data_IF_768345130277
#
_entry.id   IF_768345130277
#
_cell.length_a   1.000
_cell.length_b   1.000
_cell.length_c   1.000
_cell.angle_alpha   90.00
_cell.angle_beta   90.00
_cell.angle_gamma   90.00
#
_symmetry.space_group_name_H-M   'P 1'
#
loop_
_entity.id
_entity.type
_entity.pdbx_description
1 polymer ?
#
# COMPACT_ATOMS: atom_id res chain seq x y z
N UNK A 1 23.49 10.69 2.13
CA UNK A 1 23.25 9.95 3.99
C UNK A 1 22.01 9.41 4.20
N UNK A 2 22.40 8.24 5.35
CA UNK A 2 21.12 7.43 5.58
C UNK A 2 19.79 7.91 5.85
N UNK A 3 18.78 7.50 5.93
CA UNK A 3 17.64 8.02 6.51
C UNK A 3 17.63 6.85 7.51
N UNK A 4 16.86 7.50 8.57
CA UNK A 4 16.93 6.88 10.10
C UNK A 4 15.72 5.80 10.05
N UNK A 5 14.39 6.05 9.20
CA UNK A 5 13.11 6.00 8.84
C UNK A 5 12.99 3.99 8.74
N UNK A 6 14.01 3.45 7.97
CA UNK A 6 14.44 1.89 8.01
C UNK A 6 14.68 1.43 8.87
N UNK A 7 15.09 1.81 10.09
CA UNK A 7 16.17 1.43 10.94
C UNK A 7 14.73 1.40 12.32
N UNK A 8 13.76 1.74 12.61
CA UNK A 8 12.82 1.43 13.45
C UNK A 8 12.31 0.07 13.02
N UNK A 9 11.80 -0.22 11.42
CA UNK A 9 11.44 -1.41 11.76
C UNK A 9 12.77 -2.22 11.78
N UNK A 10 14.01 -2.22 11.56
CA UNK A 10 14.57 -2.88 12.19
C UNK A 10 14.77 -3.35 13.09
N UNK A 11 14.65 -2.32 14.40
CA UNK A 11 14.94 -2.83 15.68
C UNK A 11 13.59 -3.81 16.14
N UNK A 12 12.13 -2.97 15.59
CA UNK A 12 11.14 -3.68 15.86
C UNK A 12 11.64 -5.15 15.77
N UNK A 13 11.87 -5.22 14.31
CA UNK A 13 12.34 -7.07 14.12
C UNK A 13 13.14 -7.70 14.63
N UNK A 14 14.48 -7.54 15.10
CA UNK A 14 15.41 -7.76 16.10
C UNK A 14 15.18 -7.70 17.50
N UNK A 15 13.96 -7.02 17.93
CA UNK A 15 13.62 -6.80 19.53
C UNK A 15 12.34 -8.00 19.67
N UNK A 16 11.76 -8.39 18.40
CA UNK A 16 10.82 -9.36 18.12
C UNK A 16 11.62 -10.92 18.19
N UNK A 17 12.45 -10.88 17.72
CA UNK A 17 13.36 -12.06 17.31
C UNK A 17 13.99 -12.06 18.84
N UNK A 18 15.03 -11.20 19.37
CA UNK A 18 15.51 -11.27 20.87
C UNK A 18 14.56 -11.96 21.79
N UNK A 19 13.08 -11.84 21.33
CA UNK A 19 11.74 -12.43 22.38
C UNK A 19 11.75 -11.01 23.57
N UNK A 20 11.94 -9.69 23.29
CA UNK A 20 12.78 -8.60 24.46
C UNK A 20 11.61 -8.02 25.27
N UNK A 21 9.86 -9.19 24.49
CA UNK A 21 8.62 -8.09 25.18
C UNK A 21 8.24 -7.05 24.83
N UNK A 22 8.74 -6.35 23.83
CA UNK A 22 9.04 -5.09 23.59
C UNK A 22 7.40 -5.29 22.36
N UNK A 23 6.44 -4.56 22.67
CA UNK A 23 5.34 -4.51 22.21
C UNK A 23 4.65 -3.18 21.95
N UNK A 24 4.01 -2.06 21.21
CA UNK A 24 2.94 -1.40 21.25
C UNK A 24 1.95 -1.75 21.79
N UNK A 25 1.46 -1.08 23.04
CA UNK A 25 -0.06 -1.16 23.44
C UNK A 25 -1.19 -1.19 22.02
N UNK A 26 -1.94 -2.07 21.62
CA UNK A 26 -3.04 -2.15 20.10
C UNK A 26 -3.73 -0.85 20.14
N UNK A 27 -3.91 0.08 21.32
CA UNK A 27 -5.02 1.07 21.17
C UNK A 27 -4.17 2.32 20.58
N UNK A 28 -2.16 2.48 21.17
CA UNK A 28 -1.04 3.18 20.55
C UNK A 28 -0.90 2.81 18.84
N UNK A 29 -1.22 1.93 18.53
CA UNK A 29 -0.74 1.37 17.21
C UNK A 29 -1.72 2.08 16.19
N UNK A 30 -2.89 1.65 16.89
CA UNK A 30 -4.12 2.04 15.78
C UNK A 30 -4.14 3.48 15.74
N UNK A 31 -4.06 3.80 17.13
CA UNK A 31 -3.67 5.58 16.71
C UNK A 31 -2.80 6.13 15.85
N UNK A 32 -2.16 5.44 15.77
CA UNK A 32 -0.87 5.86 14.91
C UNK A 32 -1.33 5.58 13.49
N UNK A 33 -2.24 4.32 12.89
CA UNK A 33 -2.60 4.35 12.06
C UNK A 33 -3.49 5.30 11.16
N UNK A 34 -4.47 5.42 12.36
CA UNK A 34 -5.40 6.74 12.04
C UNK A 34 -4.65 8.15 11.55
N UNK A 35 -4.20 8.64 12.90
CA UNK A 35 -2.83 9.49 12.15
C UNK A 35 -2.19 9.58 11.02
N UNK A 36 -1.84 8.78 10.86
CA UNK A 36 -0.68 8.75 9.27
C UNK A 36 -1.49 8.68 8.55
N UNK A 37 -2.91 7.94 8.24
CA UNK A 37 -3.69 7.93 7.07
C UNK A 37 -4.06 9.12 6.60
N UNK A 38 -4.46 10.07 7.94
CA UNK A 38 -5.39 11.13 7.72
C UNK A 38 -4.38 12.41 7.56
N UNK A 39 -3.08 12.55 7.99
CA UNK A 39 -1.87 12.81 7.86
C UNK A 39 -1.77 13.00 5.87
N UNK A 40 -1.51 11.80 5.60
CA UNK A 40 -1.17 11.68 4.34
C UNK A 40 -2.85 12.16 3.08
N UNK A 41 -3.78 12.59 3.37
CA UNK A 41 -4.84 12.34 3.17
C UNK A 41 -5.06 13.81 3.55
N UNK A 42 -4.56 15.11 4.20
CA UNK A 42 -4.75 16.02 4.40
C UNK A 42 -3.88 16.78 3.46
N UNK A 43 -2.71 16.36 3.53
CA UNK A 43 -1.41 16.56 3.08
C UNK A 43 -1.84 16.39 1.03
N UNK A 44 -2.38 15.24 0.81
CA UNK A 44 -2.96 15.20 -0.66
C UNK A 44 -3.65 16.44 -0.71
N UNK A 45 -5.03 16.54 0.06
CA UNK A 45 -6.28 17.13 -0.47
C UNK A 45 -5.52 18.49 -0.62
N UNK A 46 -4.49 19.31 0.10
CA UNK A 46 -3.93 20.20 0.02
C UNK A 46 -3.28 20.59 -1.16
N UNK A 47 -2.57 19.90 -1.74
CA UNK A 47 -1.86 19.63 -3.24
C UNK A 47 -2.81 19.39 -3.92
N UNK A 48 -3.80 18.68 -4.63
CA UNK A 48 -4.94 19.18 -4.85
C UNK A 48 -5.92 20.23 -5.55
N UNK A 49 -5.96 20.62 -3.97
CA UNK A 49 -6.45 22.42 -3.75
C UNK A 49 -5.51 23.65 -4.41
N UNK A 50 -3.97 22.85 -4.64
CA UNK A 50 -3.05 24.19 -5.38
C UNK A 50 -3.07 23.80 -6.43
N UNK A 51 -3.45 22.54 -7.03
CA UNK A 51 -3.40 22.11 -8.44
C UNK A 51 -4.30 22.19 -9.49
N UNK A 52 -3.74 23.34 -10.26
CA UNK A 52 -5.15 23.38 -12.00
C UNK A 52 -4.91 22.27 -12.59
N UNK A 53 -4.46 20.67 -12.49
CA UNK A 53 -4.40 19.88 -13.53
C UNK A 53 -5.32 19.07 -13.97
N UNK A 54 -5.62 19.79 -15.22
CA UNK A 54 -7.12 18.79 -15.74
C UNK A 54 -6.50 17.70 -16.13
N UNK A 55 -5.39 17.00 -15.96
CA UNK A 55 -5.16 15.73 -16.49
C UNK A 55 -5.36 14.48 -15.22
N UNK A 56 -5.95 15.59 -13.67
CA UNK A 56 -5.93 14.55 -12.97
C UNK A 56 -7.07 13.09 -13.01
N UNK A 57 -8.03 13.98 -13.90
CA UNK A 57 -9.20 12.92 -14.18
C UNK A 57 -8.20 11.55 -15.25
N UNK A 58 -7.59 11.73 -15.96
CA UNK A 58 -6.56 10.60 -16.47
C UNK A 58 -5.94 9.96 -15.80
N UNK A 59 -5.22 10.47 -14.56
CA UNK A 59 -4.45 9.84 -13.70
C UNK A 59 -5.67 9.19 -12.90
N UNK A 60 -6.37 9.37 -12.46
CA UNK A 60 -7.24 8.78 -11.50
C UNK A 60 -7.48 6.91 -12.31
N UNK A 61 -7.89 7.40 -13.73
CA UNK A 61 -8.12 6.21 -14.68
C UNK A 61 -7.24 5.22 -14.51
N UNK A 62 -6.09 6.35 -15.00
CA UNK A 62 -4.80 4.93 -14.94
C UNK A 62 -4.23 4.55 -13.82
N UNK A 63 -4.53 5.17 -12.67
CA UNK A 63 -4.39 4.40 -11.21
C UNK A 63 -5.37 3.03 -11.16
N UNK A 64 -6.82 3.44 -11.44
CA UNK A 64 -8.07 2.29 -11.28
C UNK A 64 -7.29 1.18 -12.18
N UNK A 65 -6.98 1.50 -13.37
CA UNK A 65 -7.05 0.46 -14.24
C UNK A 65 -5.92 -0.05 -13.65
N UNK A 66 -4.55 0.55 -13.36
CA UNK A 66 -3.05 -0.23 -12.62
C UNK A 66 -3.49 -1.33 -11.73
N UNK A 67 -4.53 -0.73 -10.82
CA UNK A 67 -5.11 -1.70 -9.73
C UNK A 67 -5.68 -2.93 -10.02
N UNK A 68 -6.71 -2.70 -10.86
CA UNK A 68 -7.46 -3.79 -11.31
C UNK A 68 -6.50 -4.62 -12.38
N UNK A 69 -5.23 -4.48 -13.25
CA UNK A 69 -4.59 -5.24 -13.66
C UNK A 69 -3.42 -5.85 -12.97
N UNK A 70 -3.37 -5.79 -12.02
CA UNK A 70 -2.44 -6.46 -11.16
C UNK A 70 -2.65 -7.52 -10.89
N UNK A 71 -4.12 -7.62 -9.75
CA UNK A 71 -4.71 -9.08 -9.67
C UNK A 71 -4.59 -10.05 -11.01
N UNK A 72 -5.10 -10.03 -12.25
CA UNK A 72 -5.40 -10.43 -13.32
C UNK A 72 -3.66 -10.48 -13.70
N UNK A 73 -3.05 -10.06 -13.69
CA UNK A 73 -1.72 -10.29 -13.69
C UNK A 73 -0.53 -11.41 -12.86
N UNK A 74 -1.01 -11.14 -11.52
CA UNK A 74 -0.59 -11.93 -10.86
C UNK A 74 -1.34 -13.21 -10.23
N UNK A 75 -2.49 -13.64 -10.48
CA UNK A 75 -3.54 -14.29 -10.20
C UNK A 75 -3.05 -15.75 -10.84
N UNK A 76 -2.58 -15.69 -12.08
CA UNK A 76 -2.00 -17.15 -12.50
C UNK A 76 -0.76 -17.72 -12.08
N UNK A 77 -0.21 -16.81 -11.73
CA UNK A 77 1.63 -17.18 -10.88
C UNK A 77 1.02 -17.90 -9.49
N UNK A 78 0.25 -16.87 -8.51
CA UNK A 78 -0.03 -17.83 -7.16
C UNK A 78 -0.65 -19.18 -7.65
N UNK A 79 -1.56 -19.07 -8.97
CA UNK A 79 -2.07 -20.46 -9.41
C UNK A 79 -1.28 -21.55 -9.37
N UNK A 80 -0.49 -21.44 -9.29
CA UNK A 80 1.02 -22.47 -9.89
C UNK A 80 0.97 -23.15 -8.34
N UNK A 81 0.72 -22.84 -6.92
CA UNK A 81 1.16 -23.30 -5.79
C UNK A 81 -0.41 -23.37 -5.09
N UNK A 82 -1.06 -22.74 -5.50
CA UNK A 82 -2.42 -22.26 -4.66
C UNK A 82 -3.98 -22.60 -5.26
N UNK A 83 -4.93 -22.68 -3.93
CA UNK A 83 -6.17 -23.08 -4.13
C UNK A 83 -6.67 -21.76 -5.16
N UNK A 84 -7.79 -21.66 -5.90
CA UNK A 84 -8.39 -20.54 -6.46
C UNK A 84 -8.23 -19.47 -5.39
N UNK A 85 -9.05 -19.62 -4.18
CA UNK A 85 -9.02 -18.61 -2.96
C UNK A 85 -8.02 -18.24 -2.74
N UNK A 86 -7.11 -18.93 -2.26
CA UNK A 86 -5.94 -18.42 -1.90
C UNK A 86 -5.18 -17.60 -2.83
N UNK A 87 -5.04 -18.45 -4.21
CA UNK A 87 -4.46 -17.33 -5.08
C UNK A 87 -5.23 -15.89 -5.52
N UNK A 88 -6.30 -16.29 -5.61
CA UNK A 88 -7.11 -14.71 -5.35
C UNK A 88 -6.87 -13.90 -4.52
N UNK A 89 -7.32 -14.28 -3.24
CA UNK A 89 -6.34 -13.53 -1.95
C UNK A 89 -5.36 -12.62 -2.09
N UNK A 90 -4.32 -13.88 -2.68
CA UNK A 90 -2.99 -13.09 -2.67
C UNK A 90 -3.05 -12.41 -3.89
N UNK A 91 -3.59 -12.21 -5.03
CA UNK A 91 -3.70 -11.47 -6.30
C UNK A 91 -4.40 -10.05 -5.95
N UNK A 92 -5.44 -10.35 -4.50
CA UNK A 92 -5.72 -8.80 -3.87
C UNK A 92 -4.78 -8.15 -3.55
N UNK A 93 -3.90 -8.55 -2.33
CA UNK A 93 -2.99 -8.31 -1.57
C UNK A 93 -2.10 -7.17 -2.45
N UNK A 94 -1.31 -7.51 -3.56
CA UNK A 94 -0.64 -6.82 -4.71
C UNK A 94 -1.16 -5.95 -5.26
N UNK A 95 -2.41 -6.02 -5.90
CA UNK A 95 -3.17 -5.08 -6.23
C UNK A 95 -3.94 -3.92 -5.81
N UNK A 96 -4.28 -3.78 -4.47
CA UNK A 96 -4.68 -3.20 -3.59
C UNK A 96 -3.85 -2.66 -2.82
N UNK A 97 -2.82 -2.50 -3.02
CA UNK A 97 -0.97 -1.71 -2.84
C UNK A 97 -1.18 -1.43 -1.36
N UNK A 98 -0.15 -0.57 -0.58
CA UNK A 98 0.12 -0.34 0.43
C UNK A 98 0.39 1.17 0.56
N UNK A 99 -0.80 1.47 1.32
CA UNK A 99 -0.91 3.00 1.76
C UNK A 99 0.17 3.53 2.80
N UNK A 100 1.04 2.46 3.77
CA UNK A 100 2.17 2.63 4.32
C UNK A 100 3.75 2.70 3.48
N UNK A 101 3.40 1.69 2.72
CA UNK A 101 4.77 1.64 1.77
C UNK A 101 4.87 2.94 0.83
N UNK A 102 3.51 3.62 0.49
CA UNK A 102 3.78 4.65 -0.11
C UNK A 102 4.52 6.30 1.10
N UNK A 103 4.00 5.89 2.42
CA UNK A 103 4.03 6.67 2.82
C UNK A 103 5.81 6.59 3.46
N UNK A 104 6.24 5.80 3.25
CA UNK A 104 7.76 5.14 3.45
C UNK A 104 8.15 6.05 2.36
N UNK A 105 7.97 5.69 1.24
CA UNK A 105 8.60 5.76 0.18
C UNK A 105 8.91 7.59 0.17
N UNK A 106 7.54 8.24 0.53
CA UNK A 106 7.70 10.00 0.63
C UNK A 106 8.38 10.44 1.71
N UNK A 107 8.38 9.65 2.66
CA UNK A 107 9.18 10.58 3.68
C UNK A 107 10.24 10.31 3.61
N UNK A 108 11.27 9.28 2.73
CA UNK A 108 12.64 9.16 2.13
C UNK A 108 13.18 10.08 0.93
N UNK A 109 11.90 10.10 -0.10
CA UNK A 109 12.25 10.96 -1.10
C UNK A 109 12.00 12.27 -0.06
N UNK A 110 10.97 13.14 0.47
CA UNK A 110 11.00 14.02 1.27
C UNK A 110 12.70 14.15 1.68
N UNK A 111 13.12 13.52 2.65
CA UNK A 111 14.59 13.25 3.73
C UNK A 111 15.60 13.66 2.50
N UNK A 112 15.42 13.53 0.82
CA UNK A 112 16.46 13.65 0.05
C UNK A 112 16.06 14.78 -0.81
N UNK A 113 15.13 15.72 0.19
CA UNK A 113 14.54 16.71 -1.34
C UNK A 113 14.10 16.61 -2.71
N UNK A 114 13.53 15.17 -2.64
CA UNK A 114 13.12 15.01 -4.25
C UNK A 114 11.48 15.45 -3.83
N UNK A 115 10.93 16.22 -4.95
CA UNK A 115 9.78 16.96 -4.71
C UNK A 115 8.64 15.79 -5.02
N UNK A 116 7.45 15.37 -4.58
CA UNK A 116 6.30 14.81 -5.67
C UNK A 116 5.07 15.53 -5.55
N UNK A 117 4.66 14.48 -6.32
CA UNK A 117 3.28 15.92 -6.72
C UNK A 117 2.59 14.91 -5.51
N UNK A 118 1.03 15.64 -5.42
CA UNK A 118 0.36 15.57 -4.06
C UNK A 118 -0.82 14.73 -4.45
N UNK A 119 -1.17 14.63 -5.74
CA UNK A 119 -2.34 14.00 -6.08
C UNK A 119 -1.95 12.62 -6.26
N UNK A 120 -0.89 11.93 -5.78
CA UNK A 120 -0.86 10.28 -5.70
C UNK A 120 -1.02 9.93 -4.04
N UNK A 121 -1.37 10.59 -3.08
CA UNK A 121 -2.27 10.31 -1.92
C UNK A 121 -3.57 9.38 -2.34
N UNK A 122 -4.45 10.17 -3.30
CA UNK A 122 -5.68 10.11 -4.35
C UNK A 122 -5.05 8.94 -5.10
N UNK A 123 -4.46 8.65 -6.06
CA UNK A 123 -3.99 7.58 -6.79
C UNK A 123 -3.96 6.24 -6.11
N UNK A 124 -2.91 6.24 -4.62
CA UNK A 124 -2.67 5.33 -3.97
C UNK A 124 -4.42 4.13 -3.21
N UNK A 125 -5.20 5.40 -3.09
CA UNK A 125 -6.46 4.99 -2.31
C UNK A 125 -7.66 4.41 -3.74
N UNK A 126 -7.10 4.73 -4.67
CA UNK A 126 -7.98 4.68 -6.25
C UNK A 126 -7.71 3.39 -6.68
N UNK A 127 -6.33 2.71 -6.39
CA UNK A 127 -5.80 1.74 -6.59
C UNK A 127 -6.36 0.30 -6.04
N UNK A 128 -7.10 0.33 -4.66
CA UNK A 128 -7.83 -0.34 -3.76
C UNK A 128 -8.96 -1.11 -4.24
N UNK A 129 -9.63 -0.18 -4.54
CA UNK A 129 -11.32 -0.83 -5.12
C UNK A 129 -11.12 -1.66 -6.18
N UNK A 130 -10.38 -1.72 -7.23
CA UNK A 130 -10.65 -2.26 -8.37
C UNK A 130 -9.78 -3.42 -8.14
N UNK A 131 -8.68 -3.24 -7.40
CA UNK A 131 -7.80 -4.69 -7.10
C UNK A 131 -9.29 -5.91 -6.44
N UNK A 132 -9.38 -5.57 -5.48
CA UNK A 132 -10.18 -6.17 -4.48
C UNK A 132 -11.38 -6.17 -5.18
N UNK A 133 -12.25 -5.82 -6.44
CA UNK A 133 -13.29 -6.16 -7.38
C UNK A 133 -13.06 -7.10 -8.04
N UNK A 134 -11.80 -7.23 -8.73
CA UNK A 134 -11.31 -7.77 -9.48
C UNK A 134 -11.08 -9.18 -9.01
N UNK A 135 -9.97 -9.14 -7.72
CA UNK A 135 -9.64 -10.49 -7.07
C UNK A 135 -10.84 -11.13 -6.60
N UNK A 136 -11.88 -10.75 -6.37
CA UNK A 136 -13.42 -11.31 -5.86
C UNK A 136 -14.11 -12.04 -6.92
N UNK A 137 -14.26 -11.03 -7.81
CA UNK A 137 -14.29 -11.50 -9.68
C UNK A 137 -13.66 -13.06 -10.31
N UNK A 138 -12.17 -13.15 -9.90
CA UNK A 138 -11.68 -14.24 -10.51
C UNK A 138 -11.81 -15.09 -9.20
N UNK A 139 -11.76 -15.02 -8.12
CA UNK A 139 -12.07 -15.95 -6.79
C UNK A 139 -13.39 -16.60 -7.38
N UNK A 140 -14.33 -16.12 -7.18
CA UNK A 140 -15.76 -16.74 -7.74
C UNK A 140 -15.95 -17.03 -9.11
N UNK A 141 -15.14 -16.55 -9.89
CA UNK A 141 -15.58 -16.97 -11.50
C UNK A 141 -15.88 -18.50 -11.43
N UNK A 142 -17.18 -19.37 -12.42
CA UNK A 142 -17.51 -20.73 -12.24
C UNK A 142 -18.01 -21.02 -11.24
N UNK A 143 -17.88 -20.59 -10.16
CA UNK A 143 -19.02 -21.33 -8.73
C UNK A 143 -20.00 -20.88 -9.49
N UNK A 144 -21.32 -21.47 -8.97
CA UNK A 144 -22.58 -21.17 -9.12
C UNK A 144 -23.16 -21.05 -7.54
N UNK A 145 -23.54 -19.44 -7.69
CA UNK A 145 -24.23 -19.24 -6.19
C UNK A 145 -25.19 -19.63 -5.69
N UNK A 146 -25.77 -20.16 -4.76
CA UNK A 146 -26.35 -21.15 -4.53
C UNK A 146 -27.42 -20.01 -3.82
N UNK A 147 -27.04 -18.62 -3.17
CA UNK A 147 -28.14 -17.69 -2.98
C UNK A 147 -27.69 -16.66 -3.65
N UNK A 148 -28.97 -16.13 -4.33
CA UNK A 148 -28.76 -14.86 -5.23
C UNK A 148 -28.89 -13.54 -4.70
N UNK A 149 -27.49 -13.54 -3.33
CA UNK A 149 -27.78 -12.05 -2.72
C UNK A 149 -26.48 -11.32 -3.56
N UNK A 150 -26.62 -9.95 -3.99
CA UNK A 150 -25.61 -9.29 -4.54
C UNK A 150 -24.69 -8.84 -3.72
N UNK A 151 -23.62 -9.97 -3.44
CA UNK A 151 -22.21 -9.41 -3.12
C UNK A 151 -21.12 -8.22 -3.40
N UNK A 152 -21.59 -7.69 -4.76
CA UNK A 152 -21.07 -7.15 -5.21
C UNK A 152 -21.48 -5.34 -4.48
N UNK A 153 -22.40 -5.47 -4.23
CA UNK A 153 -23.49 -4.39 -3.55
C UNK A 153 -22.48 -3.90 -2.29
N UNK A 154 -22.49 -5.05 -1.48
CA UNK A 154 -21.78 -5.20 0.03
C UNK A 154 -20.53 -5.45 -0.26
N UNK A 155 -19.27 -5.64 -1.22
CA UNK A 155 -18.37 -5.34 -1.18
C UNK A 155 -18.15 -4.16 -1.40
N UNK A 156 -18.49 -3.19 -2.41
CA UNK A 156 -18.41 -2.28 -2.88
C UNK A 156 -18.64 -1.17 -1.64
N UNK A 157 -19.83 -1.38 -0.52
CA UNK A 157 -20.23 -0.87 0.75
C UNK A 157 -18.66 -1.13 1.74
N UNK A 158 -18.25 -1.70 2.14
CA UNK A 158 -17.48 -2.48 2.83
C UNK A 158 -15.80 -2.04 2.49
N UNK A 159 -15.82 -1.90 1.02
CA UNK A 159 -14.21 -0.87 0.36
C UNK A 159 -14.29 0.46 0.46
N UNK A 160 -15.52 0.66 0.57
CA UNK A 160 -15.85 2.73 1.10
C UNK A 160 -15.88 2.68 2.03
N UNK A 161 -16.57 1.75 2.81
CA UNK A 161 -16.79 1.82 4.40
C UNK A 161 -15.34 1.34 4.94
N UNK A 162 -14.06 1.21 4.67
CA UNK A 162 -12.78 0.52 5.00
C UNK A 162 -12.20 1.77 5.82
N UNK A 163 -12.33 1.54 7.06
CA UNK A 163 -11.34 2.42 7.57
C UNK A 163 -9.53 3.85 6.89
N UNK A 164 -9.17 2.89 6.00
CA UNK A 164 -7.90 3.08 5.19
C UNK A 164 -8.52 4.07 4.39
N UNK A 165 -9.86 3.76 3.39
CA UNK A 165 -10.50 4.41 2.48
C UNK A 165 -11.12 6.20 2.93
N UNK A 166 -12.23 6.05 4.13
CA UNK A 166 -12.84 6.72 4.61
C UNK A 166 -11.62 7.64 5.16
N UNK A 167 -10.64 7.53 5.78
CA UNK A 167 -9.51 8.38 6.74
C UNK A 167 -8.46 9.04 5.53
N UNK A 168 -8.71 8.29 4.56
CA UNK A 168 -7.44 8.78 3.43
C UNK A 168 -8.59 10.30 2.47
N UNK A 169 -9.42 9.45 2.60
CA UNK A 169 -10.30 10.13 0.90
C UNK A 169 -10.96 11.10 1.95
N UNK A 170 -11.19 11.11 3.53
CA UNK A 170 -11.93 12.21 4.27
C UNK A 170 -10.47 13.31 4.73
N UNK A 171 -9.66 12.76 5.04
CA UNK A 171 -8.33 13.70 4.91
C UNK A 171 -8.28 14.53 3.40
N UNK A 172 -8.17 13.90 2.22
CA UNK A 172 -7.97 14.47 1.12
C UNK A 172 -9.36 15.62 0.55
N UNK A 173 -10.93 14.94 1.11
CA UNK A 173 -11.71 16.25 0.82
C UNK A 173 -11.20 17.44 1.70
N UNK A 174 -10.82 16.91 3.34
CA UNK A 174 -10.59 18.65 4.56
C UNK A 174 -9.62 19.39 3.46
N UNK A 175 -8.93 18.32 3.16
CA UNK A 175 -7.38 19.46 3.19
C UNK A 175 -7.77 20.04 1.56
N UNK A 176 -8.45 19.28 0.81
CA UNK A 176 -8.96 20.22 -0.34
C UNK A 176 -9.82 21.27 -0.24
N UNK A 177 -10.90 21.10 0.87
CA UNK A 177 -11.49 22.34 1.24
C UNK A 177 -10.96 23.63 1.94
N UNK A 178 -10.12 23.07 2.98
CA UNK A 178 -9.28 23.52 3.92
C UNK A 178 -8.23 24.81 3.07
N UNK A 179 -7.79 23.81 2.67
CA UNK A 179 -6.40 24.81 1.16
C UNK A 179 -5.19 24.49 2.02
N UNK A 180 -4.05 24.93 1.43
CA UNK A 180 -2.98 25.37 2.41
C UNK A 180 -2.91 26.92 3.52
N UNK A 181 -4.05 27.70 3.53
CA UNK A 181 -4.15 28.28 4.59
C UNK A 181 -4.91 27.89 5.85
N UNK A 182 -6.00 27.32 5.71
CA UNK A 182 -6.69 26.00 6.01
C UNK A 182 -6.11 24.85 7.20
N UNK A 183 -5.12 24.57 6.38
CA UNK A 183 -3.76 23.35 6.82
C UNK A 183 -3.16 23.98 7.74
N UNK A 184 -1.96 25.30 7.64
CA UNK A 184 -1.28 25.59 8.26
C UNK A 184 -1.43 25.69 9.49
N UNK A 185 -2.49 25.94 10.17
CA UNK A 185 -2.43 25.94 11.81
C UNK A 185 -2.06 23.98 12.26
N UNK A 186 -2.62 23.26 11.31
CA UNK A 186 -1.90 21.71 11.74
C UNK A 186 -1.03 21.46 11.28
N UNK A 187 -0.42 22.03 11.35
CA UNK A 187 1.19 21.58 10.01
C UNK A 187 1.91 20.54 11.31
N UNK A 188 2.10 21.74 12.67
CA UNK A 188 3.04 21.35 13.90
C UNK A 188 2.49 19.43 14.22
N UNK A 189 1.35 18.90 14.44
CA UNK A 189 0.87 17.89 14.32
C UNK A 189 0.69 17.21 13.00
N UNK A 190 0.45 17.83 11.79
CA UNK A 190 0.08 16.67 10.58
C UNK A 190 1.11 16.20 9.80
N UNK A 191 2.37 17.50 10.19
CA UNK A 191 3.47 17.35 8.72
C UNK A 191 4.72 17.48 9.54
N UNK A 192 4.78 18.59 10.81
CA UNK A 192 6.09 18.00 11.13
C UNK A 192 6.41 17.16 12.03
N UNK A 193 5.48 16.23 12.98
CA UNK A 193 5.28 15.62 13.48
C UNK A 193 5.14 13.92 12.63
N UNK A 194 4.95 13.93 11.91
CA UNK A 194 4.66 12.69 10.37
C UNK A 194 5.53 11.82 10.42
N UNK A 195 6.75 12.06 10.27
CA UNK A 195 7.93 11.53 10.29
C UNK A 195 8.26 10.84 11.55
N UNK A 196 7.70 10.86 12.83
CA UNK A 196 8.44 10.76 14.08
C UNK A 196 7.11 9.48 14.36
N UNK A 197 5.80 9.67 13.89
CA UNK A 197 5.08 9.01 13.98
C UNK A 197 4.80 7.66 13.47
N UNK A 198 5.41 8.11 12.01
CA UNK A 198 5.75 6.77 10.87
C UNK A 198 6.52 5.42 11.74
N UNK A 199 7.99 6.76 12.31
CA UNK A 199 9.08 5.54 12.85
C UNK A 199 8.45 4.80 13.74
N UNK A 200 7.10 5.16 14.79
CA UNK A 200 6.89 4.58 16.15
C UNK A 200 5.91 3.23 15.69
N UNK A 201 5.39 3.65 13.87
CA UNK A 201 4.62 2.92 13.86
C UNK A 201 5.18 1.71 12.79
N UNK A 202 6.55 1.90 12.15
CA UNK A 202 7.29 1.23 12.08
C UNK A 202 7.95 0.26 13.15
N UNK A 203 8.07 0.58 13.95
CA UNK A 203 8.86 0.11 15.16
C UNK A 203 7.94 -1.51 15.00
N UNK A 204 6.49 -0.97 15.99
CA UNK A 204 5.37 -2.11 15.54
C UNK A 204 5.26 -3.30 14.24
N UNK A 205 5.18 -2.58 13.14
CA UNK A 205 5.33 -3.30 12.28
C UNK A 205 6.80 -4.47 11.86
N UNK A 206 7.66 -3.80 12.37
CA UNK A 206 9.36 -4.65 12.80
C UNK A 206 8.88 -5.87 14.01
N UNK A 207 8.15 -6.01 14.48
CA UNK A 207 7.46 -6.50 15.66
C UNK A 207 6.32 -7.61 15.02
N UNK A 208 5.54 -7.20 14.26
CA UNK A 208 4.53 -8.03 13.82
C UNK A 208 4.84 -8.71 12.75
N UNK A 209 5.79 -7.92 11.50
CA UNK A 209 6.78 -8.96 10.48
C UNK A 209 7.47 -10.03 11.02
N UNK A 210 8.29 -9.78 12.12
CA UNK A 210 8.44 -10.87 13.08
C UNK A 210 7.85 -12.11 13.36
N UNK A 211 7.20 -11.49 13.43
CA UNK A 211 5.69 -12.67 14.65
C UNK A 211 5.15 -13.61 13.36
N UNK A 212 5.05 -13.08 11.89
CA UNK A 212 4.65 -13.39 10.89
C UNK A 212 6.26 -14.68 10.51
N UNK A 213 6.85 -14.70 10.69
CA UNK A 213 8.16 -15.25 9.87
C UNK A 213 7.81 -17.24 9.85
N UNK A 214 6.82 -17.27 10.91
CA UNK A 214 6.74 -18.72 11.34
C UNK A 214 5.63 -19.48 10.21
N UNK A 215 4.43 -18.23 9.68
CA UNK A 215 3.96 -18.35 9.19
C UNK A 215 4.08 -18.58 7.61
N UNK A 216 5.18 -17.77 7.01
CA UNK A 216 5.89 -17.68 6.13
C UNK A 216 6.59 -19.08 5.37
N UNK A 217 7.16 -19.47 6.82
CA UNK A 217 7.95 -20.72 6.65
C UNK A 217 6.50 -22.40 6.54
N UNK A 218 5.75 -22.02 6.95
CA UNK A 218 4.29 -22.97 6.20
C UNK A 218 3.80 -23.10 5.03
N UNK A 219 3.52 -21.92 4.14
CA UNK A 219 3.51 -21.22 3.57
C UNK A 219 4.54 -21.52 1.98
N UNK A 220 5.32 -22.18 2.39
CA UNK A 220 6.47 -22.77 1.39
C UNK A 220 7.29 -21.88 0.49
N UNK A 221 8.47 -22.02 -0.20
CA UNK A 221 9.20 -21.48 -0.81
C UNK A 221 8.80 -20.97 -1.79
N UNK A 222 8.04 -21.05 -2.09
CA UNK A 222 7.03 -20.84 -3.52
C UNK A 222 6.87 -19.41 -3.39
N UNK A 223 5.91 -19.47 -1.98
CA UNK A 223 5.31 -18.30 -1.55
C UNK A 223 6.59 -16.44 -1.21
N UNK A 224 7.63 -17.69 -0.91
CA UNK A 224 8.54 -16.17 -0.63
C UNK A 224 9.18 -15.89 -1.99
N UNK A 225 9.94 -16.81 -2.63
CA UNK A 225 10.25 -16.57 -4.06
C UNK A 225 9.23 -15.95 -4.89
N UNK A 226 7.55 -15.78 -4.58
CA UNK A 226 7.07 -14.88 -5.44
C UNK A 226 7.06 -13.57 -4.71
N UNK A 227 6.86 -13.48 -3.33
CA UNK A 227 6.70 -12.32 -2.54
C UNK A 227 8.28 -11.32 -2.67
N UNK A 228 9.09 -11.75 -3.41
CA UNK A 228 10.57 -11.18 -3.09
C UNK A 228 10.76 -10.35 -4.65
N UNK A 229 10.23 -11.35 -5.57
CA UNK A 229 10.44 -11.49 -7.58
C UNK A 229 9.60 -10.20 -7.66
N UNK A 230 7.57 -10.12 -7.42
CA UNK A 230 6.86 -9.59 -7.86
C UNK A 230 7.16 -7.95 -7.44
N UNK A 231 7.66 -7.80 -6.45
CA UNK A 231 7.93 -5.71 -6.26
C UNK A 231 8.54 -5.44 -7.44
N UNK A 232 9.75 -5.90 -7.82
CA UNK A 232 10.45 -5.15 -8.65
C UNK A 232 9.86 -5.50 -10.32
N UNK A 233 8.97 -6.36 -10.48
CA UNK A 233 8.70 -6.82 -11.66
C UNK A 233 7.37 -6.13 -11.54
N UNK A 234 6.56 -5.82 -10.84
CA UNK A 234 5.13 -4.91 -10.70
C UNK A 234 5.19 -3.64 -10.52
N UNK A 235 6.54 -2.94 -9.67
CA UNK A 235 7.21 -1.65 -10.53
C UNK A 235 7.24 -0.93 -11.26
N UNK A 236 7.76 -2.57 -12.24
CA UNK A 236 8.02 -1.88 -13.87
C UNK A 236 6.32 -1.44 -14.19
N UNK A 237 5.56 -1.75 -14.16
CA UNK A 237 4.52 -1.56 -14.26
C UNK A 237 4.09 -0.12 -13.66
N UNK A 238 4.20 -0.35 -12.77
CA UNK A 238 4.03 1.68 -12.31
C UNK A 238 5.11 2.52 -12.87
N UNK A 239 6.37 2.33 -12.70
CA UNK A 239 7.07 3.34 -14.29
C UNK A 239 6.71 3.45 -15.13
N UNK A 240 5.73 2.49 -16.16
CA UNK A 240 5.41 2.48 -17.29
C UNK A 240 3.96 3.87 -17.31
N UNK A 241 3.36 3.30 -16.17
CA UNK A 241 2.18 4.08 -16.09
C UNK A 241 2.43 5.44 -15.26
N UNK A 242 3.71 5.75 -15.06
CA UNK A 242 4.14 6.92 -14.29
C UNK A 242 4.87 7.80 -15.46
N UNK A 243 5.04 7.10 -16.45
CA UNK A 243 5.09 7.97 -18.01
C UNK A 243 4.14 8.36 -18.85
N UNK A 244 3.04 7.23 -18.81
CA UNK A 244 2.34 7.88 -19.25
C UNK A 244 1.49 8.91 -18.40
N UNK A 245 1.31 9.18 -17.25
CA UNK A 245 1.00 10.24 -16.24
C UNK A 245 2.38 11.52 -16.50
N UNK A 246 3.46 11.37 -17.01
CA UNK A 246 4.30 12.46 -17.28
C UNK A 246 5.05 12.65 -15.78
N UNK A 247 4.79 12.10 -14.97
CA UNK A 247 5.14 12.60 -13.49
C UNK A 247 6.56 12.56 -13.82
N UNK A 248 7.52 13.42 -12.75
CA UNK A 248 8.96 13.23 -12.04
C UNK A 248 9.38 12.69 -11.26
N UNK A 249 10.29 12.38 -10.81
CA UNK A 249 11.34 11.53 -10.62
C UNK A 249 10.55 11.12 -8.95
N UNK A 250 10.13 12.06 -8.30
CA UNK A 250 9.60 11.52 -7.11
C UNK A 250 8.24 10.66 -7.05
N UNK A 251 7.18 11.78 -8.22
CA UNK A 251 6.32 10.30 -8.53
C UNK A 251 6.12 9.31 -9.14
N UNK A 252 7.11 9.11 -9.80
CA UNK A 252 7.36 8.14 -10.75
C UNK A 252 8.30 6.88 -9.56
N UNK A 253 9.05 7.42 -8.27
CA UNK A 253 9.23 6.21 -7.50
C UNK A 253 8.14 5.70 -7.06
N UNK A 254 7.28 7.13 -6.64
CA UNK A 254 5.93 6.55 -5.38
C UNK A 254 5.11 5.52 -6.16
N UNK A 255 4.58 5.90 -7.56
CA UNK A 255 4.28 5.01 -8.30
C UNK A 255 4.93 3.38 -8.74
N UNK A 256 5.88 3.38 -9.00
CA UNK A 256 6.47 2.20 -9.23
C UNK A 256 6.19 1.54 -7.21
N UNK A 257 6.52 2.08 -5.88
CA UNK A 257 6.49 1.88 -5.14
C UNK A 257 5.14 1.09 -4.62
N UNK A 258 3.59 2.04 -5.44
CA UNK A 258 2.64 1.27 -5.11
C UNK A 258 2.55 0.27 -5.46
N UNK A 259 3.04 0.28 -7.05
CA UNK A 259 2.57 -0.98 -8.03
C UNK A 259 3.14 -2.05 -7.08
N UNK A 260 4.67 -1.98 -6.59
CA UNK A 260 5.48 -2.99 -6.16
C UNK A 260 5.31 -3.38 -4.56
N UNK A 261 4.30 -2.81 -4.30
CA UNK A 261 3.71 -3.17 -2.93
C UNK A 261 2.76 -4.19 -2.27
N UNK A 262 2.15 -4.74 -1.42
CA UNK A 262 1.01 -5.21 -1.06
C UNK A 262 0.36 -4.92 0.48
N UNK A 263 -0.71 -4.63 -0.09
CA UNK A 263 -1.95 -4.49 1.28
C UNK A 263 -1.38 -5.31 2.40
N UNK A 264 -1.86 -5.05 3.83
CA UNK A 264 -2.15 -5.38 4.58
C UNK A 264 -2.76 -5.38 5.89
N UNK A 265 -3.43 -4.05 5.37
CA UNK A 265 -5.01 -3.91 6.16
C UNK A 265 -5.95 -4.07 5.48
N UNK A 266 -6.14 -3.69 4.27
CA UNK A 266 -7.35 -3.44 3.55
C UNK A 266 -8.11 -4.96 2.99
N UNK A 267 -7.11 -5.64 2.27
CA UNK A 267 -7.16 -6.78 1.25
C UNK A 267 -7.52 -7.69 2.76
N UNK A 268 -6.76 -8.21 3.60
CA UNK A 268 -7.26 -9.25 4.31
C UNK A 268 -8.17 -9.03 4.89
N UNK A 269 -9.10 -7.75 5.30
CA UNK A 269 -10.52 -8.10 5.82
C UNK A 269 -11.54 -7.75 4.67
N UNK A 270 -11.27 -7.22 3.72
CA UNK A 270 -12.23 -7.35 2.14
C UNK A 270 -12.43 -8.79 2.29
N UNK A 271 -11.12 -9.75 1.80
CA UNK A 271 -10.72 -10.96 1.34
C UNK A 271 -11.55 -12.05 2.48
N UNK A 272 -11.72 -11.84 3.48
CA UNK A 272 -12.52 -12.46 4.33
C UNK A 272 -13.69 -12.67 4.22
N UNK A 273 -14.53 -11.65 4.07
CA UNK A 273 -15.66 -11.27 3.64
C UNK A 273 -16.09 -11.66 2.73
N UNK A 274 -15.31 -11.46 1.60
CA UNK A 274 -15.64 -11.68 0.29
C UNK A 274 -15.01 -13.22 -0.51
N UNK A 275 -14.09 -13.94 -0.10
CA UNK A 275 -13.69 -15.03 0.09
C UNK A 275 -13.32 -15.63 1.56
N UNK A 276 -14.39 -16.45 1.90
CA UNK A 276 -14.13 -16.77 3.40
C UNK A 276 -13.18 -18.17 3.22
N UNK A 277 -13.25 -18.79 2.38
CA UNK A 277 -12.46 -19.76 2.03
C UNK A 277 -10.93 -19.86 2.04
N UNK A 278 -10.61 -18.52 1.42
CA UNK A 278 -9.26 -17.96 1.65
C UNK A 278 -8.46 -18.21 2.68
N UNK A 279 -6.99 -19.06 3.00
CA UNK A 279 -6.48 -18.86 4.15
C UNK A 279 -6.18 -17.35 4.29
N UNK A 280 -6.57 -16.73 5.49
CA UNK A 280 -6.08 -15.29 4.95
C UNK A 280 -4.47 -15.37 5.60
N UNK A 281 -3.86 -15.97 6.36
CA UNK A 281 -2.19 -15.75 7.10
C UNK A 281 -1.31 -16.25 5.58
N UNK A 282 -1.35 -16.32 4.16
CA UNK A 282 -0.92 -16.61 3.20
C UNK A 282 -0.31 -15.11 2.53
N UNK A 283 -1.50 -14.16 2.64
CA UNK A 283 -1.30 -13.12 1.84
C UNK A 283 -0.77 -11.90 2.86
N UNK A 284 -1.23 -11.91 4.46
CA UNK A 284 -0.56 -11.17 5.70
C UNK A 284 1.14 -11.63 5.41
N UNK A 285 1.33 -13.19 5.65
CA UNK A 285 2.43 -13.27 5.63
C UNK A 285 3.71 -12.77 4.79
N UNK A 286 2.85 -12.93 3.40
CA UNK A 286 3.93 -12.13 1.82
C UNK A 286 4.42 -11.02 2.09
N UNK A 287 2.90 -10.19 2.39
CA UNK A 287 2.93 -8.46 2.25
C UNK A 287 3.66 -8.15 3.48
N UNK A 288 3.44 -8.87 4.86
CA UNK A 288 4.73 -8.01 5.80
C UNK A 288 5.43 -8.58 6.04
N UNK A 289 5.83 -10.00 6.02
CA UNK A 289 7.12 -10.41 6.34
C UNK A 289 8.24 -10.43 5.48
N UNK A 290 7.91 -10.27 4.18
CA UNK A 290 8.75 -10.51 2.76
C UNK A 290 8.35 -9.36 2.28
N UNK A 291 7.24 -8.72 1.38
CA UNK A 291 7.35 -7.60 0.25
C UNK A 291 7.61 -6.82 0.92
N UNK A 292 6.77 -6.21 1.73
CA UNK A 292 7.13 -4.76 2.94
C UNK A 292 8.79 -4.61 3.36
N UNK A 293 9.09 -5.91 3.53
CA UNK A 293 11.05 -5.19 4.15
C UNK A 293 11.71 -5.31 2.88
N UNK A 294 11.42 -5.91 2.09
CA UNK A 294 12.07 -5.85 0.21
C UNK A 294 11.84 -4.44 0.09
N UNK A 295 10.87 -3.88 0.15
CA UNK A 295 10.47 -2.31 -0.29
C UNK A 295 11.24 -1.27 0.46
N UNK A 296 10.82 -1.94 1.24
CA UNK A 296 11.70 -0.62 2.11
C UNK A 296 13.35 -0.50 2.68
N UNK A 297 13.71 -1.60 2.47
CA UNK A 297 15.08 -2.03 2.65
C UNK A 297 15.77 -1.78 1.03
N UNK A 298 15.50 -2.27 0.03
CA UNK A 298 15.89 -2.72 -1.06
C UNK A 298 15.05 -2.22 -2.10
N UNK A 299 13.92 -1.76 -2.71
CA UNK A 299 12.80 -1.00 -3.44
C UNK A 299 13.11 0.17 -3.64
N UNK A 300 12.62 0.81 -2.57
CA UNK A 300 12.57 2.22 -2.98
C UNK A 300 14.03 2.72 -3.29
N UNK A 301 15.15 2.43 -2.79
CA UNK A 301 15.91 2.76 -3.24
C UNK A 301 16.22 2.35 -4.62
N UNK A 302 15.75 1.01 -4.96
CA UNK A 302 16.34 0.35 -6.54
C UNK A 302 15.61 1.63 -7.53
N UNK A 303 14.02 1.36 -7.12
CA UNK A 303 13.71 2.08 -7.58
C UNK A 303 13.87 3.91 -8.03
N UNK A 304 14.42 4.02 -7.20
CA UNK A 304 14.97 6.15 -7.43
C UNK A 304 15.89 5.79 -8.14
N UNK A 305 16.74 4.83 -7.61
CA UNK A 305 18.06 4.52 -8.48
C UNK A 305 17.50 4.60 -10.25
N UNK A 306 16.83 3.63 -10.85
CA UNK A 306 16.09 3.13 -11.77
C UNK A 306 15.31 4.66 -12.23
N UNK A 307 14.69 5.24 -11.64
CA UNK A 307 13.81 6.41 -11.87
C UNK A 307 14.97 7.86 -12.39
N UNK A 308 15.87 7.85 -11.59
CA UNK A 308 17.29 9.19 -11.82
C UNK A 308 17.64 8.30 -13.50
N UNK A 309 17.94 7.08 -13.17
CA UNK A 309 18.93 6.79 -14.55
C UNK A 309 17.84 6.73 -15.78
N UNK A 310 16.68 6.43 -15.78
CA UNK A 310 15.67 6.70 -17.03
C UNK A 310 15.20 8.06 -16.77
N UNK A 311 15.60 9.00 -15.99
CA UNK A 311 14.97 10.91 -16.37
C UNK A 311 16.43 11.01 -17.18
N UNK A 312 17.41 10.53 -17.01
CA UNK A 312 18.65 11.12 -17.28
C UNK A 312 18.93 10.89 -18.54
N UNK A 313 18.27 9.56 -19.49
CA UNK A 313 18.54 8.90 -20.65
C UNK A 313 17.97 9.78 -21.64
#
# INVERSE_FOLDING_TARGET
MVDAVPFFFALGAVASLARSGLRLPAAVFETLSIYLLLAIGLKGGVEIARSESATLWVDALLAIGLGAIIPLLVFPLFRLSFSRPDAASLSAHYGSVSIVTFAVGAAVLAGRGVEVEGHLALLAALMEAPALIVATLIARWGVKSADGSSTAGALVHEVFANKSVVLLGGGILIGWVAGPQGLEPLSPLFVDLFKGALCLFLLEMGLIAADRLPDLKKAGLFLVGSALALPPVLALAGWGVAQLMGLGVGGTVLMMTLAGSASYIAAPTAMRIAVPEANPALGVAAALAVTFPFNLLLGIPLYLWWAQTMAGA
#
